data_IF_155604922696
#
_entry.id   IF_155604922696
#
_cell.length_a   1.000
_cell.length_b   1.000
_cell.length_c   1.000
_cell.angle_alpha   90.00
_cell.angle_beta   90.00
_cell.angle_gamma   90.00
#
_symmetry.space_group_name_H-M   'P 1'
#
loop_
_entity.id
_entity.type
_entity.pdbx_description
1 polymer ?
#
# COMPACT_ATOMS: atom_id res chain seq x y z
N UNK A 1 -9.32 -18.54 4.14
CA UNK A 1 -9.53 -17.63 5.20
C UNK A 1 -10.55 -16.54 5.38
N UNK A 2 -11.12 -17.00 6.86
CA UNK A 2 -12.93 -16.35 5.81
C UNK A 2 -12.93 -15.13 7.10
N UNK A 3 -11.76 -14.80 7.83
CA UNK A 3 -11.98 -13.71 8.96
C UNK A 3 -11.70 -12.29 7.65
N UNK A 4 -10.84 -12.38 6.67
CA UNK A 4 -10.38 -11.12 5.98
C UNK A 4 -11.40 -10.19 5.53
N UNK A 5 -11.50 -9.31 5.82
CA UNK A 5 -12.70 -7.92 4.91
C UNK A 5 -11.99 -7.10 3.72
N UNK A 6 -10.73 -7.33 4.05
CA UNK A 6 -10.28 -6.17 3.16
C UNK A 6 -8.93 -6.45 2.74
N UNK A 7 -7.77 -6.08 2.12
CA UNK A 7 -6.48 -5.88 1.57
C UNK A 7 -6.27 -5.16 1.04
N UNK A 8 -4.74 -4.28 1.88
CA UNK A 8 -4.21 -2.86 1.93
C UNK A 8 -3.11 -3.07 1.91
N UNK A 9 -2.24 -2.56 1.19
CA UNK A 9 -1.00 -2.14 0.30
C UNK A 9 -0.26 -0.78 0.20
N UNK A 10 0.57 -0.74 0.90
CA UNK A 10 1.31 1.15 1.07
C UNK A 10 2.60 0.77 0.13
N UNK A 11 2.81 1.91 -0.67
CA UNK A 11 4.36 1.89 -1.48
C UNK A 11 4.87 3.15 -1.42
N UNK A 12 5.83 3.53 -1.22
CA UNK A 12 7.04 4.90 -0.38
C UNK A 12 7.92 5.36 -0.43
N UNK A 13 8.92 5.29 0.06
CA UNK A 13 10.13 6.12 0.54
C UNK A 13 10.21 6.17 1.91
N UNK A 14 11.53 5.79 2.61
CA UNK A 14 11.73 6.34 3.81
C UNK A 14 12.90 8.07 3.31
N UNK A 15 12.37 8.55 4.46
CA UNK A 15 13.45 9.48 4.57
C UNK A 15 13.70 9.93 5.69
N UNK A 16 14.69 10.23 6.67
CA UNK A 16 15.04 10.62 8.26
C UNK A 16 14.52 9.07 8.98
N UNK A 17 14.51 8.08 8.35
CA UNK A 17 14.22 7.29 9.06
C UNK A 17 12.29 7.17 9.49
N UNK A 18 11.84 8.47 8.68
CA UNK A 18 9.99 8.26 8.60
C UNK A 18 9.88 7.89 7.46
N UNK A 19 9.01 7.22 7.28
CA UNK A 19 8.14 6.25 6.42
C UNK A 19 7.20 7.27 5.66
N UNK A 20 7.30 7.87 4.09
CA UNK A 20 6.53 8.90 3.14
C UNK A 20 6.29 7.70 2.32
N UNK A 21 4.39 7.25 2.62
CA UNK A 21 3.70 7.23 1.50
C UNK A 21 3.53 7.80 0.00
N UNK A 22 3.48 6.95 -0.94
CA UNK A 22 3.72 7.78 -2.14
C UNK A 22 2.46 6.95 -3.11
N UNK A 23 1.54 6.01 -2.52
CA UNK A 23 0.65 4.99 -3.60
C UNK A 23 0.31 3.86 -1.88
N UNK A 24 -1.30 4.15 -2.19
CA UNK A 24 -1.97 2.79 -1.30
C UNK A 24 -2.91 2.49 -1.55
N UNK A 25 -2.78 1.07 -1.95
CA UNK A 25 -4.28 0.23 -2.12
C UNK A 25 -5.32 -0.23 -1.56
N UNK A 26 -6.61 -0.11 -1.72
CA UNK A 26 -7.51 -1.22 -0.96
C UNK A 26 -8.17 -1.88 -2.22
N UNK A 27 -8.36 -3.40 -0.93
CA UNK A 27 -9.08 -4.54 -2.01
C UNK A 27 -10.15 -4.36 -1.00
N UNK A 28 -11.50 -4.88 -1.16
CA UNK A 28 -12.68 -5.84 -0.80
C UNK A 28 -13.54 -7.07 -1.97
N UNK A 29 -14.69 -7.45 -1.02
CA UNK A 29 -15.12 -8.22 -2.75
C UNK A 29 -15.79 -6.91 -3.40
N UNK A 30 -16.37 -5.54 -2.73
CA UNK A 30 -17.01 -4.42 -3.26
C UNK A 30 -16.26 -3.85 -4.49
N UNK A 31 -15.02 -3.70 -4.40
CA UNK A 31 -14.47 -3.16 -4.80
C UNK A 31 -12.74 -2.87 -4.71
N UNK A 32 -12.02 -2.10 -5.78
CA UNK A 32 -10.67 -1.94 -5.32
C UNK A 32 -10.21 -0.80 -5.80
N UNK A 33 -9.30 0.24 -4.55
CA UNK A 33 -8.96 1.62 -4.90
C UNK A 33 -7.83 1.85 -4.56
N UNK A 34 -7.17 2.16 -5.71
CA UNK A 34 -5.48 3.19 -5.58
C UNK A 34 -5.38 4.73 -5.91
N UNK A 35 -4.24 4.81 -4.98
CA UNK A 35 -4.68 6.41 -4.75
C UNK A 35 -2.87 6.80 -4.68
N UNK A 36 -2.79 7.70 -5.82
CA UNK A 36 -1.56 8.62 -4.93
C UNK A 36 -1.45 9.18 -3.73
N UNK A 37 -0.86 9.67 -2.86
CA UNK A 37 -0.55 9.51 -1.81
C UNK A 37 0.34 11.68 -1.68
N UNK A 38 -0.15 12.56 -1.83
CA UNK A 38 0.77 13.74 -1.48
C UNK A 38 1.17 14.05 -0.10
N UNK A 39 2.56 13.48 0.07
CA UNK A 39 3.19 13.91 1.29
C UNK A 39 4.37 15.01 1.63
N UNK A 40 3.49 15.87 0.91
CA UNK A 40 4.29 17.67 0.80
C UNK A 40 5.67 17.94 0.82
N UNK A 41 6.37 16.50 1.06
CA UNK A 41 7.81 16.84 0.98
C UNK A 41 8.18 17.35 -0.33
N UNK A 42 9.48 17.75 -0.37
CA UNK A 42 10.32 18.67 -1.69
C UNK A 42 11.28 17.65 -1.49
N UNK A 43 11.74 17.84 -3.11
CA UNK A 43 13.00 16.86 -3.16
C UNK A 43 14.64 17.90 -2.78
N UNK A 44 14.74 18.86 -2.52
CA UNK A 44 15.31 19.82 -1.69
C UNK A 44 15.57 19.60 -0.39
N UNK A 45 14.37 19.22 0.23
CA UNK A 45 14.30 19.51 1.76
C UNK A 45 14.91 18.09 2.18
N UNK A 46 15.13 17.08 1.66
CA UNK A 46 15.78 15.70 1.74
C UNK A 46 17.53 15.90 1.91
N UNK A 47 17.98 15.30 2.44
CA UNK A 47 19.41 14.96 2.66
C UNK A 47 19.76 14.04 1.27
N UNK A 48 20.98 14.75 1.01
CA UNK A 48 21.78 14.05 0.06
C UNK A 48 21.68 12.87 -0.34
N UNK A 49 21.22 11.75 0.71
CA UNK A 49 21.37 10.56 1.08
C UNK A 49 20.25 9.88 0.95
N UNK A 50 18.68 10.65 1.08
CA UNK A 50 17.27 10.08 0.74
C UNK A 50 16.82 11.00 -0.47
N UNK A 51 17.79 11.62 -0.82
CA UNK A 51 17.36 12.30 -2.53
C UNK A 51 18.00 11.25 -3.45
N UNK A 52 19.16 10.13 -2.99
CA UNK A 52 19.55 9.29 -4.33
C UNK A 52 18.68 8.05 -3.41
N UNK A 53 17.92 7.74 -2.54
CA UNK A 53 17.63 6.42 -2.14
C UNK A 53 16.12 6.86 -3.08
N UNK A 54 15.15 7.85 -2.78
CA UNK A 54 13.90 7.93 -3.50
C UNK A 54 14.05 8.57 -4.82
N UNK A 55 15.12 8.45 -5.34
CA UNK A 55 15.50 8.47 -6.86
C UNK A 55 15.69 7.35 -7.46
N UNK A 56 16.37 6.71 -6.60
CA UNK A 56 16.72 5.05 -7.32
C UNK A 56 15.19 4.50 -6.97
N UNK A 57 14.03 4.42 -6.25
CA UNK A 57 13.02 3.64 -6.00
C UNK A 57 11.97 4.23 -7.20
N UNK A 58 12.31 5.49 -7.21
CA UNK A 58 11.51 6.26 -8.40
C UNK A 58 11.70 5.72 -9.82
N UNK A 59 13.50 5.39 -9.78
CA UNK A 59 13.97 5.22 -11.13
C UNK A 59 13.57 3.56 -11.45
N UNK A 60 13.81 2.72 -10.57
CA UNK A 60 14.25 0.67 -10.75
C UNK A 60 13.14 0.58 -9.90
N UNK A 61 12.54 0.74 -8.62
CA UNK A 61 11.60 -0.41 -8.15
C UNK A 61 10.06 -0.34 -8.45
N UNK A 62 9.55 0.79 -8.10
CA UNK A 62 8.12 1.12 -7.78
C UNK A 62 7.67 2.24 -8.85
N UNK A 63 8.61 2.90 -9.69
CA UNK A 63 8.13 3.57 -10.54
C UNK A 63 7.75 5.54 -10.53
N UNK A 64 7.06 5.22 -9.06
CA UNK A 64 6.28 6.44 -8.38
C UNK A 64 7.06 7.39 -8.91
N UNK A 65 6.58 8.70 -9.25
CA UNK A 65 7.16 10.06 -9.06
C UNK A 65 7.39 10.63 -7.34
N UNK A 66 8.47 11.25 -7.34
CA UNK A 66 8.23 11.55 -6.03
C UNK A 66 7.56 12.56 -5.27
N UNK A 67 7.30 13.48 -6.26
CA UNK A 67 6.55 14.67 -6.28
C UNK A 67 4.97 14.52 -7.06
N UNK A 68 3.78 14.81 -6.57
CA UNK A 68 2.65 14.63 -7.14
C UNK A 68 2.07 15.95 -7.17
N UNK A 69 1.58 16.39 -8.50
CA UNK A 69 0.31 17.85 -8.52
C UNK A 69 -0.70 17.78 -7.76
N UNK A 70 -1.44 16.21 -8.07
CA UNK A 70 -2.76 16.02 -7.53
C UNK A 70 -2.85 14.90 -6.94
N UNK A 71 -1.82 14.60 -5.49
CA UNK A 71 -2.32 13.23 -4.68
C UNK A 71 -3.39 13.52 -3.79
N UNK A 72 -4.10 12.45 -2.79
CA UNK A 72 -5.06 12.59 -1.65
C UNK A 72 -3.81 12.84 -0.49
N UNK A 73 -4.16 13.96 0.63
CA UNK A 73 -3.58 14.03 1.72
C UNK A 73 -3.92 12.63 2.79
N UNK A 74 -2.42 11.94 3.34
CA UNK A 74 -2.12 11.31 3.71
C UNK A 74 -3.78 10.77 4.85
N UNK A 75 -3.98 11.86 5.48
CA UNK A 75 -5.28 12.21 6.36
C UNK A 75 -6.69 11.55 5.32
N UNK A 76 -6.63 11.90 4.27
CA UNK A 76 -8.24 11.66 3.44
C UNK A 76 -7.82 9.71 3.01
N UNK A 77 -6.22 9.55 3.32
CA UNK A 77 -6.70 8.27 2.53
C UNK A 77 -6.51 6.95 3.78
N UNK A 78 -6.14 7.59 5.45
CA UNK A 78 -6.73 7.36 6.19
C UNK A 78 -8.07 7.15 6.87
N UNK A 79 -8.98 8.06 6.17
CA UNK A 79 -10.14 7.82 6.54
C UNK A 79 -10.92 7.09 5.22
N UNK A 80 -9.90 7.09 4.15
CA UNK A 80 -11.06 6.22 3.55
C UNK A 80 -10.48 4.72 3.49
N UNK A 81 -9.23 4.22 4.17
CA UNK A 81 -8.81 3.27 4.26
C UNK A 81 -10.32 2.45 6.06
N UNK A 82 -10.64 3.62 6.79
CA UNK A 82 -11.38 3.67 7.35
C UNK A 82 -12.90 2.81 7.09
N UNK A 83 -13.37 3.98 6.17
CA UNK A 83 -14.97 3.75 5.66
C UNK A 83 -14.84 2.39 4.77
N UNK A 84 -13.72 2.33 3.94
CA UNK A 84 -13.28 0.45 3.32
C UNK A 84 -13.86 -0.64 4.57
N UNK A 85 -12.83 -0.27 5.81
CA UNK A 85 -12.91 -1.57 6.53
C UNK A 85 -14.26 -1.78 7.10
N UNK A 86 -14.67 -0.09 7.04
CA UNK A 86 -16.23 -0.39 8.19
C UNK A 86 -17.16 -0.92 7.08
N UNK A 87 -17.23 -0.80 5.48
CA UNK A 87 -18.22 -1.33 4.74
C UNK A 87 -18.18 -2.52 4.46
N UNK A 88 -17.34 -3.00 4.75
CA UNK A 88 -16.58 -4.44 4.17
C UNK A 88 -16.63 -5.34 5.71
N UNK A 89 -16.69 -4.94 6.79
CA UNK A 89 -16.84 -5.41 8.40
C UNK A 89 -18.40 -5.88 8.43
N UNK A 90 -17.88 -8.00 9.19
CA UNK A 90 -19.07 -8.40 9.39
C UNK A 90 -19.24 -9.40 10.63
N UNK A 91 -19.61 -9.89 11.03
CA UNK A 91 -19.22 -11.27 12.30
C UNK A 91 -18.41 -11.90 12.02
N UNK A 92 -18.08 -12.22 10.64
CA UNK A 92 -17.58 -13.29 10.10
C UNK A 92 -16.06 -13.06 9.64
N UNK A 93 -15.97 -11.30 8.97
CA UNK A 93 -14.95 -10.97 8.36
C UNK A 93 -14.73 -9.48 8.92
N UNK A 94 -13.37 -9.60 9.62
CA UNK A 94 -13.26 -8.62 10.86
C UNK A 94 -11.80 -8.19 10.96
N UNK A 95 -10.82 -8.94 9.66
CA UNK A 95 -9.62 -8.83 9.38
C UNK A 95 -9.07 -7.75 8.16
N UNK A 96 -8.46 -6.77 8.40
CA UNK A 96 -7.43 -6.06 7.24
C UNK A 96 -5.96 -6.80 6.61
N UNK A 97 -6.22 -7.49 5.98
CA UNK A 97 -4.71 -8.13 5.59
C UNK A 97 -3.36 -7.38 4.83
N UNK A 98 -2.32 -7.34 5.48
CA UNK A 98 -1.39 -6.67 4.77
C UNK A 98 -0.30 -7.67 4.45
N UNK A 99 0.90 -6.76 3.80
CA UNK A 99 2.15 -7.60 3.74
C UNK A 99 3.57 -7.33 4.17
N UNK A 100 3.27 -5.76 3.79
CA UNK A 100 4.35 -4.66 4.50
C UNK A 100 4.50 -4.72 5.81
N UNK A 101 5.72 -4.30 6.43
CA UNK A 101 5.52 -3.55 7.70
C UNK A 101 5.01 -1.98 8.03
N UNK A 102 4.83 -1.57 6.57
CA UNK A 102 4.49 -0.34 6.40
C UNK A 102 3.00 -0.02 6.69
N UNK A 103 2.38 -1.11 5.67
CA UNK A 103 0.55 -0.92 5.80
C UNK A 103 0.20 -1.64 6.90
N UNK A 104 1.11 -2.66 7.74
CA UNK A 104 0.90 -3.43 9.07
C UNK A 104 0.78 -1.95 10.23
N UNK A 105 1.97 -1.02 10.17
CA UNK A 105 1.94 -0.13 10.99
C UNK A 105 0.84 1.06 10.68
N UNK A 106 1.03 1.47 9.92
CA UNK A 106 -1.03 2.36 9.03
C UNK A 106 -1.82 1.35 9.89
N UNK A 107 -2.44 0.05 9.82
CA UNK A 107 -3.09 -0.40 10.16
C UNK A 107 -3.24 -0.43 12.03
N UNK A 108 -2.08 -0.27 12.12
CA UNK A 108 -2.25 -0.13 13.97
C UNK A 108 -2.58 1.28 14.30
N UNK A 109 -2.13 2.33 13.77
CA UNK A 109 -1.97 3.69 14.03
C UNK A 109 -3.64 3.79 14.00
N UNK A 110 -4.00 3.02 12.98
CA UNK A 110 -5.94 3.52 12.67
C UNK A 110 -6.74 2.58 13.29
N UNK A 111 -6.21 1.74 14.49
CA UNK A 111 -6.47 0.77 15.52
C UNK A 111 -7.53 -0.07 14.38
N UNK A 112 -7.18 -0.34 13.35
CA UNK A 112 -7.92 -1.56 12.64
C UNK A 112 -7.15 -2.50 13.03
N UNK A 113 -7.76 -3.78 13.24
CA UNK A 113 -7.43 -5.51 13.52
C UNK A 113 -7.15 -5.89 12.14
N UNK A 114 -5.79 -6.22 12.26
CA UNK A 114 -5.13 -7.03 11.04
C UNK A 114 -4.32 -8.26 11.79
N UNK A 115 -4.24 -8.56 10.00
CA UNK A 115 -3.39 -9.57 9.78
C UNK A 115 -1.96 -9.44 8.63
N UNK A 116 -0.73 -9.85 8.95
CA UNK A 116 0.15 -9.75 8.19
C UNK A 116 0.25 -10.95 7.31
N UNK A 117 0.17 -11.00 6.19
CA UNK A 117 0.55 -12.67 5.69
C UNK A 117 1.89 -12.49 5.13
N UNK A 118 2.89 -11.74 5.22
CA UNK A 118 4.49 -12.04 5.43
C UNK A 118 4.54 -12.93 6.35
N UNK A 119 4.09 -12.33 7.66
CA UNK A 119 4.40 -13.50 8.91
C UNK A 119 3.73 -15.17 8.46
N UNK A 120 2.74 -15.23 7.75
CA UNK A 120 2.03 -16.66 7.24
C UNK A 120 3.53 -17.74 6.24
N UNK A 121 4.75 -16.27 6.02
CA UNK A 121 5.48 -17.10 4.44
C UNK A 121 4.48 -16.44 3.11
N UNK A 122 3.86 -15.55 2.84
CA UNK A 122 3.23 -15.15 1.85
C UNK A 122 4.24 -14.12 1.36
N UNK A 123 5.46 -14.31 0.52
CA UNK A 123 6.58 -13.70 -0.39
C UNK A 123 5.65 -12.91 -1.55
N UNK A 124 7.01 -11.99 -1.79
CA UNK A 124 6.14 -10.82 -3.15
C UNK A 124 6.87 -12.12 -4.88
N UNK A 125 7.12 -13.20 -4.46
CA UNK A 125 7.23 -13.73 -5.85
C UNK A 125 5.76 -14.95 -5.62
N UNK A 126 5.15 -15.07 -4.47
CA UNK A 126 3.87 -15.75 -4.40
C UNK A 126 2.71 -14.64 -4.52
N UNK A 127 2.89 -13.29 -4.39
CA UNK A 127 1.96 -12.76 -4.57
C UNK A 127 2.37 -11.85 -5.87
N UNK A 128 1.59 -12.80 -6.50
CA UNK A 128 2.26 -12.11 -8.43
C UNK A 128 1.86 -10.91 -8.42
N UNK A 129 2.48 -9.84 -8.37
CA UNK A 129 2.13 -8.32 -8.65
C UNK A 129 2.75 -8.01 -10.44
N UNK A 130 2.13 -8.41 -11.28
CA UNK A 130 2.65 -7.75 -12.38
C UNK A 130 1.71 -8.61 -13.20
N UNK A 131 0.69 -8.44 -12.59
CA UNK A 131 -1.20 -8.46 -13.68
C UNK A 131 -1.89 -6.97 -14.66
N UNK A 132 -1.81 -6.05 -13.63
CA UNK A 132 -2.77 -4.94 -14.27
C UNK A 132 -1.72 -3.62 -14.65
N UNK A 133 -1.81 -3.29 -15.36
CA UNK A 133 -0.97 -1.84 -15.77
C UNK A 133 -1.87 -0.69 -14.83
N UNK A 134 -0.65 -0.12 -13.79
CA UNK A 134 -1.66 1.34 -12.58
C UNK A 134 -0.77 2.65 -13.54
N UNK A 135 -1.82 3.17 -13.75
CA UNK A 135 -1.61 4.49 -14.47
C UNK A 135 -0.54 4.98 -13.49
N UNK A 136 -0.56 4.97 -12.08
CA UNK A 136 0.19 5.43 -11.24
C UNK A 136 1.71 6.06 -11.54
N UNK A 137 2.51 4.88 -11.97
CA UNK A 137 3.77 4.62 -12.07
C UNK A 137 4.07 5.21 -13.41
N UNK A 138 5.14 5.59 -13.39
CA UNK A 138 6.03 6.80 -15.05
C UNK A 138 6.65 5.26 -15.59
N UNK A 139 7.17 4.33 -14.88
CA UNK A 139 7.82 2.84 -15.38
C UNK A 139 7.19 1.40 -14.31
N UNK A 140 6.99 0.30 -15.30
CA UNK A 140 6.12 -0.77 -14.87
C UNK A 140 7.64 -1.49 -13.37
N UNK A 141 6.82 -1.15 -12.17
CA UNK A 141 7.41 -1.79 -11.20
C UNK A 141 6.78 -2.20 -10.07
N UNK A 142 6.70 -2.50 -8.64
CA UNK A 142 5.86 -2.69 -7.46
C UNK A 142 4.80 -1.87 -7.45
N UNK A 143 3.76 -2.25 -8.00
CA UNK A 143 2.48 -1.45 -7.66
C UNK A 143 1.21 -2.27 -6.30
N UNK A 144 1.11 -1.63 -5.64
CA UNK A 144 -0.02 -1.23 -4.19
C UNK A 144 -1.46 -2.01 -4.97
N UNK A 145 -1.68 -1.40 -6.26
CA UNK A 145 -3.08 -2.42 -6.00
C UNK A 145 -2.69 -4.03 -6.61
N UNK A 146 -1.66 -4.31 -7.58
CA UNK A 146 -1.01 -5.55 -8.03
C UNK A 146 -0.93 -6.70 -6.30
N UNK A 147 -0.02 -5.66 -5.51
CA UNK A 147 -0.40 -6.04 -4.22
C UNK A 147 -1.25 -6.75 -3.63
N UNK A 148 -2.21 -6.08 -3.71
CA UNK A 148 -3.87 -6.07 -2.87
C UNK A 148 -4.52 -7.21 -3.47
N UNK A 149 -4.28 -7.09 -5.16
CA UNK A 149 -4.75 -8.55 -5.70
C UNK A 149 -4.30 -9.36 -5.28
N UNK A 150 -2.94 -9.59 -5.23
CA UNK A 150 -2.06 -10.80 -5.22
C UNK A 150 -2.39 -11.28 -3.86
N UNK A 151 -2.32 -10.58 -2.92
CA UNK A 151 -2.51 -11.00 -1.37
C UNK A 151 -3.85 -11.85 -1.64
N UNK A 152 -4.95 -11.37 -2.17
CA UNK A 152 -6.11 -11.82 -1.91
C UNK A 152 -6.36 -13.25 -3.32
N UNK A 153 -5.69 -13.52 -3.96
CA UNK A 153 -5.55 -14.09 -4.89
C UNK A 153 -4.41 -15.91 -4.19
N UNK A 154 -3.40 -14.95 -3.14
CA UNK A 154 -2.86 -15.83 -2.57
C UNK A 154 -3.82 -17.00 -1.03
N UNK A 155 -4.28 -15.38 -0.48
CA UNK A 155 -5.49 -16.15 0.49
C UNK A 155 -6.43 -17.23 0.01
N UNK A 156 -7.19 -17.31 -1.01
CA UNK A 156 -8.24 -17.80 -1.93
C UNK A 156 -7.56 -19.18 -1.99
N UNK A 157 -5.93 -19.83 -2.22
CA UNK A 157 -5.59 -20.65 -2.43
C UNK A 157 -4.59 -21.31 -1.48
N UNK A 158 -5.06 -21.00 -0.11
CA UNK A 158 -4.09 -21.52 1.33
C UNK A 158 -5.71 -22.04 1.66
#
# INVERSE_FOLDING_TARGET
MDYICCYIDVQGFYANNVFYPRECAVLSDHGASVFSVDHELKMDQLSANDQRQALYLTRKHHGLPFEVDKGAKIQSINDIIIAFYECDLDDDHFLAACKSKEAEDMLRALGIPRFNLGKLGATWSGINTRLEPCSLHVNPGKCSLNAVIGMKKWVEKG
#
